data_IF_743857325946
#
_entry.id   IF_743857325946
#
_cell.length_a   1.000
_cell.length_b   1.000
_cell.length_c   1.000
_cell.angle_alpha   90.00
_cell.angle_beta   90.00
_cell.angle_gamma   90.00
#
_symmetry.space_group_name_H-M   'P 1'
#
loop_
_entity.id
_entity.type
_entity.pdbx_description
1 polymer ?
#
# COMPACT_ATOMS: atom_id res chain seq x y z
N UNK A 1 -8.62 4.41 -35.39
CA UNK A 1 -7.48 3.42 -34.90
C UNK A 1 -7.57 3.86 -33.12
N UNK A 2 -7.63 2.61 -32.12
CA UNK A 2 -7.99 2.31 -30.90
C UNK A 2 -8.20 3.30 -30.42
N UNK A 3 -8.54 3.89 -29.07
CA UNK A 3 -8.62 4.34 -28.01
C UNK A 3 -7.32 4.01 -27.28
N UNK A 4 -6.34 4.59 -26.88
CA UNK A 4 -5.69 3.99 -25.91
C UNK A 4 -5.41 4.40 -24.51
N UNK A 5 -6.89 3.98 -24.09
CA UNK A 5 -6.74 4.16 -22.46
C UNK A 5 -6.52 3.37 -22.02
N UNK A 6 -5.01 3.34 -21.64
CA UNK A 6 -4.27 2.90 -20.21
C UNK A 6 -4.80 3.34 -18.60
N UNK A 7 -5.80 3.46 -18.49
CA UNK A 7 -6.19 3.62 -17.29
C UNK A 7 -6.30 2.18 -16.38
N UNK A 8 -4.69 2.66 -15.63
CA UNK A 8 -4.18 2.02 -14.62
C UNK A 8 -5.48 1.14 -14.00
N UNK A 9 -5.87 0.02 -13.81
CA UNK A 9 -7.18 -0.75 -13.38
C UNK A 9 -7.34 -0.41 -12.00
N UNK A 10 -6.26 -0.15 -11.30
CA UNK A 10 -5.87 -0.67 -9.51
C UNK A 10 -5.37 1.19 -9.53
N UNK A 11 -6.70 1.39 -8.40
CA UNK A 11 -5.96 2.26 -7.49
C UNK A 11 -5.22 1.79 -6.14
N UNK A 12 -3.92 2.32 -5.99
CA UNK A 12 -3.29 1.97 -4.61
C UNK A 12 -3.05 3.41 -4.36
N UNK A 13 -2.88 2.89 -3.22
CA UNK A 13 -3.60 4.24 -1.90
C UNK A 13 -2.66 4.11 -0.87
N UNK A 14 -1.60 4.98 0.01
CA UNK A 14 -0.67 4.51 0.83
C UNK A 14 -1.73 5.26 1.90
N UNK A 15 -1.21 4.73 3.08
CA UNK A 15 -2.02 4.80 4.49
C UNK A 15 -0.88 6.34 5.13
N UNK A 16 -1.81 6.84 5.52
CA UNK A 16 -1.49 8.25 6.25
C UNK A 16 -2.37 8.45 7.62
N UNK A 17 -1.60 8.54 8.48
CA UNK A 17 -1.56 8.75 9.65
C UNK A 17 -1.47 10.08 10.23
N UNK A 18 -2.47 10.69 10.62
CA UNK A 18 -2.03 12.25 11.36
C UNK A 18 -1.10 12.73 11.78
N UNK A 19 -0.69 11.60 13.14
CA UNK A 19 0.34 11.47 13.72
C UNK A 19 1.91 11.13 12.96
N UNK A 20 1.91 9.95 12.45
CA UNK A 20 2.85 8.77 12.21
C UNK A 20 3.36 9.46 10.58
N UNK A 21 2.05 10.36 10.03
CA UNK A 21 2.35 10.31 8.26
C UNK A 21 2.51 9.08 7.95
N UNK A 22 3.00 8.70 6.83
CA UNK A 22 2.84 7.43 5.96
C UNK A 22 4.12 6.78 6.04
N UNK A 23 4.01 5.35 6.65
CA UNK A 23 4.29 4.69 7.11
C UNK A 23 5.67 4.08 6.27
N UNK A 24 4.48 3.43 5.08
CA UNK A 24 5.28 2.52 3.87
C UNK A 24 5.80 3.93 3.20
N UNK A 25 5.92 4.69 3.08
CA UNK A 25 7.02 5.99 2.56
C UNK A 25 8.19 6.02 3.57
N UNK A 26 7.98 6.25 4.78
CA UNK A 26 9.07 6.15 5.44
C UNK A 26 10.02 4.83 4.98
N UNK A 27 9.17 3.76 5.31
CA UNK A 27 10.50 2.49 4.75
C UNK A 27 10.90 2.43 3.82
N UNK A 28 10.35 3.33 2.40
CA UNK A 28 10.36 2.99 1.13
C UNK A 28 12.02 3.59 1.12
N UNK A 29 11.79 5.24 1.79
CA UNK A 29 12.68 6.36 1.94
C UNK A 29 13.85 5.90 2.88
N UNK A 30 14.07 4.85 3.89
CA UNK A 30 14.83 4.31 4.37
C UNK A 30 15.63 3.59 3.84
N UNK A 31 15.43 3.14 2.34
CA UNK A 31 15.98 2.04 1.74
C UNK A 31 16.97 2.37 1.05
N UNK A 32 17.79 1.83 0.41
CA UNK A 32 19.25 1.82 -0.46
C UNK A 32 18.17 1.70 -1.78
N UNK A 33 18.66 2.51 -2.79
CA UNK A 33 18.27 2.85 -4.10
C UNK A 33 18.22 1.54 -5.20
N UNK A 34 18.96 0.76 -5.06
CA UNK A 34 18.59 -0.50 -5.56
C UNK A 34 17.32 -1.14 -5.16
N UNK A 35 16.94 -1.76 -3.64
CA UNK A 35 16.23 -2.20 -3.00
C UNK A 35 14.82 -1.03 -3.07
N UNK A 36 14.68 -0.38 -2.77
CA UNK A 36 13.87 0.82 -3.01
C UNK A 36 13.02 0.64 -4.43
N UNK A 37 14.10 0.44 -5.86
CA UNK A 37 13.90 0.34 -6.99
C UNK A 37 12.83 -1.08 -7.07
N UNK A 38 13.41 -2.04 -6.78
CA UNK A 38 12.71 -2.93 -7.08
C UNK A 38 11.16 -3.31 -6.07
N UNK A 39 11.06 -2.85 -4.97
CA UNK A 39 9.92 -2.65 -4.24
C UNK A 39 8.74 -1.59 -5.15
N UNK A 40 9.41 -0.63 -5.61
CA UNK A 40 8.43 0.52 -6.59
C UNK A 40 8.14 -0.26 -8.10
N UNK A 41 8.75 -0.99 -8.29
CA UNK A 41 8.53 -1.71 -9.65
C UNK A 41 7.69 -2.83 -9.24
N UNK A 42 7.33 -3.45 -8.09
CA UNK A 42 6.30 -4.68 -7.51
C UNK A 42 4.61 -3.94 -7.44
N UNK A 43 5.39 -2.50 -6.58
CA UNK A 43 3.49 -1.60 -6.58
C UNK A 43 3.32 -1.37 -7.97
N UNK A 44 3.90 -0.30 -8.73
CA UNK A 44 4.16 -0.51 -10.20
C UNK A 44 2.88 -1.58 -10.86
N UNK A 45 3.70 -2.36 -11.01
CA UNK A 45 2.80 -3.76 -11.96
C UNK A 45 1.76 -4.04 -10.58
N UNK A 46 1.30 -3.87 -9.65
CA UNK A 46 0.33 -4.03 -9.02
C UNK A 46 -1.08 -2.74 -8.93
N UNK A 47 -0.52 -1.89 -9.35
CA UNK A 47 -1.82 -0.88 -10.05
C UNK A 47 -1.59 -1.64 -11.31
N UNK A 48 -1.21 -1.92 -12.54
CA UNK A 48 -0.91 -2.52 -13.53
C UNK A 48 -1.85 -3.61 -14.09
N UNK A 49 -1.84 -4.42 -13.09
CA UNK A 49 -2.31 -5.64 -12.98
C UNK A 49 -2.97 -6.72 -12.24
N UNK A 50 -3.53 -6.24 -10.83
CA UNK A 50 -4.06 -6.41 -9.65
C UNK A 50 -5.00 -7.58 -10.31
N UNK A 51 -5.08 -8.40 -8.98
CA UNK A 51 -5.76 -9.52 -8.96
C UNK A 51 -7.72 -9.91 -9.72
N UNK A 52 -8.17 -8.63 -9.69
CA UNK A 52 -9.65 -9.14 -9.79
C UNK A 52 -10.02 -7.57 -9.77
N UNK A 53 -10.95 -7.24 -11.04
CA UNK A 53 -11.20 -5.98 -11.27
C UNK A 53 -11.99 -5.36 -10.28
N UNK A 54 -12.12 -4.00 -10.45
CA UNK A 54 -13.51 -2.92 -9.47
C UNK A 54 -12.79 -2.70 -7.81
N UNK A 55 -11.39 -2.96 -7.97
CA UNK A 55 -10.72 -3.07 -5.63
C UNK A 55 -9.82 -1.52 -6.19
N UNK A 56 -9.73 -1.96 -4.76
CA UNK A 56 -7.99 -1.08 -4.66
C UNK A 56 -7.73 -1.28 -3.59
N UNK A 57 -6.09 -1.19 -3.51
CA UNK A 57 -5.00 -1.40 -2.73
C UNK A 57 -4.79 -0.49 -1.77
N UNK A 58 -4.28 -0.65 -0.63
CA UNK A 58 -4.32 0.65 0.74
C UNK A 58 -3.26 -0.60 1.15
N UNK A 59 -1.62 0.33 1.47
CA UNK A 59 -0.28 0.07 1.83
C UNK A 59 -0.44 0.69 3.35
N UNK A 60 -0.46 -0.36 4.03
CA UNK A 60 -0.95 -0.11 5.30
C UNK A 60 0.42 -0.11 5.85
N UNK A 61 1.25 -0.70 5.97
CA UNK A 61 2.51 -1.20 6.91
C UNK A 61 3.75 -1.62 6.53
N UNK A 62 4.73 -1.60 6.17
CA UNK A 62 5.99 -1.88 5.69
C UNK A 62 7.01 -2.37 6.68
N UNK A 63 7.72 -3.40 6.56
CA UNK A 63 8.93 -4.13 7.55
C UNK A 63 9.49 -5.36 7.02
N UNK A 64 10.79 -5.09 7.13
CA UNK A 64 12.07 -6.11 6.85
C UNK A 64 11.51 -7.40 7.34
N UNK A 65 11.34 -8.89 6.46
CA UNK A 65 10.60 -9.85 6.77
C UNK A 65 12.03 -10.52 7.14
N UNK A 66 11.81 -10.96 8.21
CA UNK A 66 13.63 -11.90 9.29
C UNK A 66 13.26 -13.16 9.24
N UNK A 67 11.81 -13.52 9.10
CA UNK A 67 10.96 -14.80 9.61
C UNK A 67 10.35 -15.28 8.30
N UNK A 68 10.29 -16.97 8.50
CA UNK A 68 9.03 -17.61 7.59
C UNK A 68 8.04 -16.79 7.15
N UNK A 69 7.23 -17.07 8.61
CA UNK A 69 6.23 -16.32 8.54
C UNK A 69 5.80 -14.81 8.67
N UNK A 70 5.28 -14.21 8.44
CA UNK A 70 4.43 -12.93 8.88
C UNK A 70 4.68 -12.78 10.29
N UNK A 71 5.25 -12.42 11.00
CA UNK A 71 5.37 -11.82 13.06
C UNK A 71 3.99 -11.37 13.20
N UNK A 72 3.18 -12.07 14.16
CA UNK A 72 1.57 -11.63 14.33
C UNK A 72 1.38 -9.81 14.75
N UNK A 73 3.06 -9.87 15.29
CA UNK A 73 2.60 -8.10 15.50
C UNK A 73 2.77 -7.28 14.52
N UNK A 74 3.53 -7.47 13.59
CA UNK A 74 3.33 -6.80 12.08
C UNK A 74 2.04 -6.99 11.92
N UNK A 75 1.41 -7.86 11.80
CA UNK A 75 -0.26 -8.52 10.90
C UNK A 75 -1.35 -7.36 12.08
N UNK A 76 -1.25 -7.54 13.61
CA UNK A 76 -1.72 -6.76 14.15
C UNK A 76 -1.64 -5.02 13.85
N UNK A 77 -0.66 -4.61 13.64
CA UNK A 77 -0.65 -3.12 13.23
C UNK A 77 -0.78 -2.78 11.80
N UNK A 78 -1.13 -4.15 10.81
CA UNK A 78 -1.72 -3.14 9.36
C UNK A 78 -3.23 -3.81 9.48
N UNK A 79 -3.62 -4.73 10.46
CA UNK A 79 -5.26 -4.23 11.09
C UNK A 79 -5.77 -2.99 11.49
N UNK A 80 -4.94 -2.92 12.73
CA UNK A 80 -4.66 -1.35 13.40
C UNK A 80 -4.77 -0.21 12.42
N UNK A 81 -4.14 -0.31 11.68
CA UNK A 81 -4.26 0.91 10.34
C UNK A 81 -5.23 1.01 9.31
N UNK A 82 -5.70 -0.15 9.14
CA UNK A 82 -6.77 -0.54 8.41
C UNK A 82 -8.08 0.05 9.00
N UNK A 83 -8.39 -1.02 10.35
CA UNK A 83 -9.35 -0.06 11.01
C UNK A 83 -9.61 1.53 11.08
N UNK A 84 -8.11 1.95 11.16
CA UNK A 84 -8.33 3.76 11.24
C UNK A 84 -8.52 4.07 9.80
N UNK A 85 -8.22 4.00 8.78
CA UNK A 85 -8.41 4.28 7.89
C UNK A 85 -9.73 3.70 7.59
N UNK A 86 -10.42 2.99 7.58
CA UNK A 86 -11.72 2.46 7.59
C UNK A 86 -12.39 3.84 8.24
N UNK A 87 -12.38 4.16 9.48
CA UNK A 87 -13.26 5.16 9.64
C UNK A 87 -13.14 6.53 9.35
N UNK A 88 -11.76 7.21 8.81
CA UNK A 88 -11.79 8.04 7.95
C UNK A 88 -12.34 8.09 6.68
N UNK A 89 -12.28 7.10 6.19
CA UNK A 89 -13.49 7.50 4.59
C UNK A 89 -14.45 7.17 4.94
N UNK A 90 -15.17 6.97 5.95
CA UNK A 90 -16.88 6.55 6.69
C UNK A 90 -16.92 8.12 7.09
N UNK A 91 -16.21 9.09 7.87
CA UNK A 91 -16.24 10.18 8.35
C UNK A 91 -16.64 11.32 6.97
N UNK A 92 -15.11 10.68 6.34
CA UNK A 92 -15.21 11.36 4.55
C UNK A 92 -16.33 11.83 3.89
N UNK A 93 -17.54 10.33 3.94
CA UNK A 93 -18.26 9.90 3.09
C UNK A 93 -20.16 10.39 3.77
N UNK A 94 -19.66 11.06 4.44
CA UNK A 94 -20.70 11.45 5.49
C UNK A 94 -21.01 13.21 5.44
#
# INVERSE_FOLDING_TARGET
>A
MLNMIVTSPWTIEFYESGEEGCPVRAFLDSLEKARRAKVLAVIALLGEEGPAPNRMFVLLHAFVKRSQKTPERDIAIAEARMARHLRQIKERGK
#
